data_IF_997986650150
#
_entry.id   IF_997986650150
#
_cell.length_a   1.000
_cell.length_b   1.000
_cell.length_c   1.000
_cell.angle_alpha   90.00
_cell.angle_beta   90.00
_cell.angle_gamma   90.00
#
_symmetry.space_group_name_H-M   'P 1'
#
loop_
_entity.id
_entity.type
_entity.pdbx_description
1 polymer ?
#
# COMPACT_ATOMS: atom_id res chain seq x y z
N UNK A 1 37.95 -14.54 -33.81
CA UNK A 1 38.04 -14.92 -32.22
C UNK A 1 37.17 -13.98 -31.61
N UNK A 2 36.64 -14.25 -30.53
CA UNK A 2 35.24 -13.68 -29.91
C UNK A 2 35.64 -12.34 -29.39
N UNK A 3 34.81 -11.03 -29.55
CA UNK A 3 35.56 -9.90 -29.11
C UNK A 3 34.33 -9.32 -27.99
N UNK A 4 33.41 -9.48 -27.71
CA UNK A 4 32.90 -9.38 -26.71
C UNK A 4 32.73 -10.30 -25.48
N UNK A 5 32.98 -10.28 -23.92
CA UNK A 5 32.89 -11.44 -23.58
C UNK A 5 32.17 -10.90 -22.00
N UNK A 6 30.80 -10.64 -22.01
CA UNK A 6 30.28 -10.07 -20.94
C UNK A 6 30.24 -10.75 -19.65
N UNK A 7 30.85 -12.36 -19.61
CA UNK A 7 30.97 -13.27 -19.09
C UNK A 7 32.49 -12.02 -17.87
N UNK A 8 33.12 -11.86 -18.49
CA UNK A 8 34.13 -10.93 -17.97
C UNK A 8 33.77 -10.14 -16.29
N UNK A 9 32.99 -9.38 -16.71
CA UNK A 9 31.84 -8.61 -15.74
C UNK A 9 31.47 -9.32 -14.28
N UNK A 10 31.06 -10.64 -14.83
CA UNK A 10 30.75 -11.63 -13.77
C UNK A 10 31.49 -12.22 -12.79
N UNK A 11 33.03 -12.13 -13.19
CA UNK A 11 33.77 -13.16 -12.72
C UNK A 11 34.12 -13.63 -11.38
N UNK A 12 34.19 -12.31 -10.52
CA UNK A 12 33.95 -12.38 -9.45
C UNK A 12 33.13 -11.20 -8.85
N UNK A 13 32.81 -12.12 -6.92
CA UNK A 13 32.16 -11.06 -6.31
C UNK A 13 32.29 -9.57 -7.01
N UNK A 14 33.59 -9.74 -6.28
CA UNK A 14 34.18 -7.90 -6.10
C UNK A 14 33.93 -6.86 -7.96
N UNK A 15 33.88 -7.52 -8.80
CA UNK A 15 33.69 -7.28 -10.66
C UNK A 15 32.23 -6.97 -10.13
N UNK A 16 31.47 -7.98 -9.77
CA UNK A 16 29.84 -8.35 -9.91
C UNK A 16 29.32 -6.90 -8.71
N UNK A 17 30.17 -6.45 -7.36
CA UNK A 17 29.72 -5.41 -6.86
C UNK A 17 30.06 -3.92 -7.56
N UNK A 18 30.91 -3.97 -7.93
CA UNK A 18 31.62 -2.98 -8.48
C UNK A 18 30.65 -2.19 -9.68
N UNK A 19 30.12 -3.03 -10.17
CA UNK A 19 29.41 -2.75 -11.66
C UNK A 19 27.81 -2.74 -11.42
N UNK A 20 27.31 -3.21 -10.40
CA UNK A 20 25.65 -3.47 -9.84
C UNK A 20 25.28 -2.53 -10.00
N UNK A 21 24.16 -2.30 -11.14
CA UNK A 21 23.39 -1.34 -11.11
C UNK A 21 22.04 -1.08 -9.69
N UNK A 22 21.62 -1.88 -9.16
CA UNK A 22 20.73 -1.55 -7.83
C UNK A 22 21.31 -2.27 -6.86
N UNK A 23 21.11 -1.55 -5.95
CA UNK A 23 21.11 -2.13 -4.73
C UNK A 23 19.94 -1.36 -3.26
N UNK A 24 19.79 -2.94 -2.73
CA UNK A 24 18.49 -2.39 -1.75
C UNK A 24 19.13 -1.38 -0.67
N UNK A 25 18.22 -0.68 0.09
CA UNK A 25 18.35 0.19 1.40
C UNK A 25 17.48 -0.20 2.05
N UNK A 26 17.55 -0.37 3.18
CA UNK A 26 17.02 0.01 4.60
C UNK A 26 15.37 0.78 4.45
N UNK A 27 15.91 1.57 3.90
CA UNK A 27 15.00 2.91 3.83
C UNK A 27 14.12 2.40 2.43
N UNK A 28 14.16 1.51 1.59
CA UNK A 28 13.10 1.05 0.81
C UNK A 28 11.60 0.86 1.14
N UNK A 29 11.92 0.56 2.49
CA UNK A 29 10.58 -0.13 2.73
C UNK A 29 9.56 0.69 3.56
N UNK A 30 7.99 0.23 3.73
CA UNK A 30 7.05 0.93 4.26
C UNK A 30 6.76 -1.00 4.92
N UNK A 31 5.97 -0.59 6.42
CA UNK A 31 5.26 -1.94 6.84
C UNK A 31 3.91 -2.05 6.76
N UNK A 32 3.11 -2.58 5.94
CA UNK A 32 1.91 -2.49 6.24
C UNK A 32 1.63 -3.09 8.09
N UNK A 33 0.51 -2.61 8.26
CA UNK A 33 -0.14 -2.75 10.06
C UNK A 33 -1.61 -2.81 9.95
N UNK A 34 -2.17 -3.88 10.15
CA UNK A 34 -4.07 -3.78 10.56
C UNK A 34 -4.00 -3.73 12.01
N UNK A 35 -4.89 -2.57 12.40
CA UNK A 35 -5.60 -2.23 13.36
C UNK A 35 -6.68 -2.46 13.56
N UNK A 36 -7.38 -3.28 14.73
CA UNK A 36 -8.14 -3.54 14.95
C UNK A 36 -9.32 -3.06 16.30
N UNK A 37 -10.54 -3.11 16.36
CA UNK A 37 -11.19 -2.17 17.06
C UNK A 37 -12.09 -3.95 17.64
N UNK A 38 -11.97 -5.30 17.00
CA UNK A 38 -12.91 -6.01 17.52
C UNK A 38 -11.35 -7.32 18.52
N UNK A 39 -10.65 -6.98 18.63
CA UNK A 39 -9.94 -7.99 19.55
C UNK A 39 -9.06 -6.88 20.44
N UNK A 40 -8.80 -7.27 21.70
CA UNK A 40 -8.33 -7.05 22.54
C UNK A 40 -6.30 -7.61 22.64
N UNK A 41 -6.19 -8.18 21.86
CA UNK A 41 -5.02 -8.20 21.74
C UNK A 41 -4.28 -9.29 20.10
N UNK A 42 -3.24 -9.06 20.03
CA UNK A 42 -2.75 -9.40 18.70
C UNK A 42 -3.33 -11.01 17.78
N UNK A 43 -3.77 -10.49 16.47
CA UNK A 43 -4.37 -11.85 15.85
C UNK A 43 -3.79 -12.14 14.98
N UNK A 44 -3.12 -12.98 14.85
CA UNK A 44 -2.85 -13.98 13.29
C UNK A 44 -3.60 -13.79 12.44
N UNK A 45 -3.29 -13.62 10.99
CA UNK A 45 -3.98 -13.52 9.87
C UNK A 45 -3.68 -15.10 9.40
N UNK A 46 -4.55 -16.01 9.14
CA UNK A 46 -4.08 -17.70 8.77
C UNK A 46 -3.24 -17.60 7.35
N UNK A 47 -4.15 -16.44 6.24
CA UNK A 47 -3.40 -16.42 5.08
C UNK A 47 -2.61 -15.36 4.54
N UNK A 48 -1.86 -15.07 5.49
CA UNK A 48 -0.52 -14.37 5.91
C UNK A 48 0.45 -14.67 6.84
N UNK A 49 0.81 -15.77 7.04
CA UNK A 49 2.06 -16.36 7.80
C UNK A 49 2.96 -15.31 8.32
N UNK A 50 2.90 -14.97 9.63
CA UNK A 50 3.97 -14.36 10.39
C UNK A 50 3.15 -12.54 10.45
N UNK A 51 2.19 -12.27 9.58
CA UNK A 51 1.12 -11.30 9.61
C UNK A 51 -0.10 -11.08 10.68
N UNK A 52 -0.30 -9.93 11.54
CA UNK A 52 -0.96 -10.55 12.88
C UNK A 52 -2.04 -8.76 12.45
N UNK A 53 -3.36 -8.68 12.60
CA UNK A 53 -4.36 -7.39 13.47
C UNK A 53 -3.94 -7.52 14.57
N UNK A 54 -4.01 -5.82 15.15
CA UNK A 54 -3.30 -5.53 15.97
C UNK A 54 -4.20 -5.04 16.85
N UNK A 55 -4.96 -4.76 18.00
CA UNK A 55 -5.59 -4.46 19.09
C UNK A 55 -5.07 -2.70 18.99
N UNK A 56 -6.12 -1.39 19.03
CA UNK A 56 -5.35 -0.28 19.58
C UNK A 56 -4.48 -0.22 20.50
N UNK A 57 -4.29 -0.74 21.46
CA UNK A 57 -3.35 -0.83 22.54
C UNK A 57 -2.11 -1.25 22.32
N UNK A 58 -1.72 -2.52 21.09
CA UNK A 58 -0.53 -2.83 20.99
C UNK A 58 0.09 -2.01 19.45
N UNK A 59 -0.80 -1.08 19.01
CA UNK A 59 -0.04 -0.86 17.74
C UNK A 59 1.04 0.02 17.63
N UNK A 60 0.71 0.90 18.18
CA UNK A 60 1.55 2.24 18.83
C UNK A 60 3.33 1.05 19.13
N UNK A 61 3.35 -0.39 19.97
CA UNK A 61 3.87 -1.03 20.49
C UNK A 61 4.92 -1.70 19.02
N UNK A 62 3.85 -2.03 18.26
CA UNK A 62 4.08 -2.48 17.29
C UNK A 62 5.01 -1.57 15.93
N UNK A 63 4.22 -0.67 15.69
CA UNK A 63 5.07 0.26 15.11
C UNK A 63 6.26 0.76 15.61
N UNK A 64 6.47 1.50 17.11
CA UNK A 64 7.34 1.57 17.65
C UNK A 64 8.82 0.50 17.33
N UNK A 65 8.36 -0.71 17.95
CA UNK A 65 9.66 -1.72 17.67
C UNK A 65 10.30 -1.45 16.01
N UNK A 66 9.31 -1.32 14.87
CA UNK A 66 9.69 -1.56 13.65
C UNK A 66 10.57 0.07 13.51
N UNK A 67 10.20 1.02 14.25
CA UNK A 67 11.09 2.31 13.90
C UNK A 67 12.15 1.92 14.34
N UNK A 68 12.67 1.34 15.74
CA UNK A 68 13.89 1.11 16.40
C UNK A 68 14.56 0.11 15.43
N UNK A 69 13.92 -0.91 14.55
CA UNK A 69 14.25 -1.46 13.68
C UNK A 69 15.21 -0.70 12.73
N UNK A 70 14.50 0.40 12.14
CA UNK A 70 15.36 1.33 11.25
C UNK A 70 14.25 1.24 10.02
N UNK A 71 12.51 0.92 10.21
CA UNK A 71 11.91 1.09 9.26
C UNK A 71 11.59 2.59 9.16
N UNK A 72 11.98 3.42 7.59
CA UNK A 72 10.92 4.53 7.69
C UNK A 72 9.36 5.20 8.06
N UNK A 73 9.16 4.06 7.68
CA UNK A 73 7.70 4.38 7.48
C UNK A 73 6.50 3.06 7.61
N UNK A 74 5.35 3.40 8.04
CA UNK A 74 3.90 2.19 8.22
C UNK A 74 3.46 2.42 7.39
N UNK A 75 2.67 1.21 6.87
CA UNK A 75 1.02 2.11 6.02
C UNK A 75 -0.14 1.52 6.82
N UNK A 76 -1.31 2.14 7.41
CA UNK A 76 -2.25 1.83 8.30
C UNK A 76 -3.39 1.18 7.99
N UNK A 77 -3.78 0.23 8.01
CA UNK A 77 -5.20 -0.39 7.24
C UNK A 77 -6.07 -0.68 8.72
N UNK A 78 -7.86 0.42 8.94
CA UNK A 78 -8.22 0.12 10.25
C UNK A 78 -9.45 -0.86 9.66
N UNK A 79 -9.15 -1.54 10.92
CA UNK A 79 -10.78 -2.47 11.02
C UNK A 79 -11.53 -2.12 11.85
N UNK A 80 -12.81 -1.67 11.84
CA UNK A 80 -13.73 -0.78 12.33
C UNK A 80 -14.30 -1.64 12.99
N UNK A 81 -15.03 -1.52 14.77
CA UNK A 81 -15.97 -2.67 14.98
C UNK A 81 -17.41 -2.50 14.18
N UNK A 82 -17.74 -1.56 13.62
CA UNK A 82 -19.10 -1.32 12.93
C UNK A 82 -18.98 -1.09 11.52
N UNK A 83 -19.38 -2.11 10.25
CA UNK A 83 -19.95 -0.99 9.64
C UNK A 83 -20.95 -0.36 8.79
N UNK A 84 -20.76 0.42 7.99
CA UNK A 84 -22.39 1.11 7.30
C UNK A 84 -22.71 1.50 5.82
N UNK A 85 -23.64 1.97 5.26
CA UNK A 85 -23.44 2.52 4.23
C UNK A 85 -23.37 3.75 3.86
N UNK A 86 -22.38 4.37 4.94
CA UNK A 86 -22.09 5.87 5.07
C UNK A 86 -20.42 5.79 5.29
N UNK A 87 -20.12 4.90 5.61
CA UNK A 87 -18.39 4.68 5.98
C UNK A 87 -18.03 5.47 7.31
N UNK A 88 -19.05 5.79 8.35
CA UNK A 88 -19.55 6.63 9.47
C UNK A 88 -18.09 6.96 9.96
N UNK A 89 -17.40 5.66 10.07
CA UNK A 89 -16.09 5.33 11.51
C UNK A 89 -14.91 5.41 10.40
N UNK A 90 -14.78 6.35 9.21
CA UNK A 90 -13.47 5.86 8.10
C UNK A 90 -13.18 7.38 8.82
N UNK A 91 -14.08 8.21 8.78
CA UNK A 91 -14.32 10.27 8.93
C UNK A 91 -14.48 10.53 10.39
N UNK A 92 -14.23 9.47 11.35
CA UNK A 92 -14.74 9.82 12.63
C UNK A 92 -13.37 10.08 13.19
N UNK A 93 -13.20 11.31 14.22
CA UNK A 93 -12.32 11.79 15.10
C UNK A 93 -11.87 10.88 16.00
N UNK A 94 -12.50 10.09 16.64
CA UNK A 94 -12.32 8.61 17.37
C UNK A 94 -11.97 7.22 16.37
N UNK A 95 -11.90 7.62 14.84
CA UNK A 95 -12.37 5.85 15.07
C UNK A 95 -10.26 5.38 14.64
N UNK A 96 -10.72 4.51 14.56
CA UNK A 96 -9.49 3.22 14.45
C UNK A 96 -8.18 3.41 13.79
N UNK A 97 -8.08 4.17 12.90
CA UNK A 97 -7.08 4.59 11.93
C UNK A 97 -6.51 5.78 12.85
N UNK A 98 -7.38 6.99 13.24
CA UNK A 98 -7.36 7.57 13.77
C UNK A 98 -6.17 7.90 15.04
N UNK A 99 -6.87 7.00 15.89
CA UNK A 99 -6.83 6.71 17.07
C UNK A 99 -5.20 5.92 17.21
N UNK A 100 -4.80 5.31 16.48
CA UNK A 100 -3.58 4.55 15.81
C UNK A 100 -2.29 5.38 15.31
N UNK A 101 -2.94 6.31 14.57
CA UNK A 101 -2.25 7.54 13.91
C UNK A 101 -1.58 8.22 15.51
N UNK A 102 -2.29 8.77 16.00
CA UNK A 102 -2.17 9.42 17.55
C UNK A 102 -1.40 8.37 18.35
N UNK A 103 -2.01 7.73 18.75
CA UNK A 103 -0.59 6.85 19.53
C UNK A 103 0.78 6.27 18.96
N UNK A 104 1.00 6.18 17.57
CA UNK A 104 1.99 5.99 16.61
C UNK A 104 2.99 7.31 16.91
N UNK A 105 2.52 8.06 17.04
CA UNK A 105 3.32 9.66 16.30
C UNK A 105 3.12 10.48 18.06
N UNK A 106 2.77 9.58 19.15
CA UNK A 106 3.28 9.85 20.07
C UNK A 106 4.40 9.23 20.65
N UNK A 107 5.09 8.10 20.43
CA UNK A 107 5.84 6.99 21.36
C UNK A 107 6.47 6.60 19.87
N UNK A 108 6.45 7.26 18.80
CA UNK A 108 7.47 7.13 17.42
C UNK A 108 7.84 8.77 16.34
N UNK A 109 7.80 9.48 17.01
CA UNK A 109 7.64 10.48 16.34
C UNK A 109 8.27 11.18 15.26
N UNK A 110 9.43 10.38 15.00
CA UNK A 110 10.05 9.94 13.51
C UNK A 110 9.26 9.36 12.92
N UNK A 111 8.92 8.14 13.05
CA UNK A 111 8.54 7.48 12.22
C UNK A 111 7.50 8.24 10.94
N UNK A 112 7.30 7.79 10.02
CA UNK A 112 6.34 8.16 8.85
C UNK A 112 5.54 7.68 8.89
N UNK A 113 3.99 7.86 9.26
CA UNK A 113 3.08 7.04 9.15
C UNK A 113 2.19 7.53 8.04
N UNK A 114 1.86 6.80 7.09
CA UNK A 114 1.05 6.58 6.06
C UNK A 114 -0.72 5.91 6.24
N UNK A 115 -1.19 6.72 5.80
CA UNK A 115 -2.57 6.21 6.36
C UNK A 115 -3.56 5.85 5.10
N UNK A 116 -3.81 4.39 4.52
CA UNK A 116 -4.73 4.68 3.88
C UNK A 116 -6.08 5.01 3.85
N UNK A 117 -6.43 5.82 2.72
CA UNK A 117 -7.77 6.40 2.57
C UNK A 117 -8.90 5.82 1.36
N UNK A 118 -9.75 4.84 1.58
CA UNK A 118 -10.76 3.69 1.33
C UNK A 118 -11.90 3.59 2.32
N UNK A 119 -12.71 3.36 1.47
CA UNK A 119 -14.41 3.24 2.29
C UNK A 119 -14.24 1.59 2.18
N UNK A 120 -13.55 0.48 2.03
CA UNK A 120 -13.87 -0.45 1.47
C UNK A 120 -14.02 -1.30 3.32
N UNK A 121 -13.19 -1.20 4.31
CA UNK A 121 -13.36 -1.57 5.56
C UNK A 121 -14.20 -0.82 6.27
N UNK A 122 -15.13 -0.17 5.91
CA UNK A 122 -15.47 0.45 6.49
C UNK A 122 -17.00 0.47 5.96
N UNK A 123 -17.69 0.26 4.86
CA UNK A 123 -18.48 0.14 3.79
C UNK A 123 -19.14 -1.15 4.30
N UNK A 124 -20.82 -1.01 4.91
CA UNK A 124 -20.78 -2.59 4.93
C UNK A 124 -21.37 -3.56 4.03
N UNK A 125 -21.18 -3.20 2.72
CA UNK A 125 -21.21 -4.00 1.35
C UNK A 125 -19.34 -4.26 1.19
N UNK A 126 -18.84 -3.93 1.69
CA UNK A 126 -17.37 -3.94 0.85
C UNK A 126 -16.78 -3.33 -0.49
N UNK A 127 -17.38 -2.70 -0.61
CA UNK A 127 -16.70 -1.30 -1.77
C UNK A 127 -16.01 -0.29 -1.37
N UNK A 128 -15.42 0.16 -2.66
CA UNK A 128 -14.24 1.14 -1.96
C UNK A 128 -15.15 2.86 -1.78
N UNK A 129 -16.76 2.27 -2.17
CA UNK A 129 -17.20 4.02 -2.74
C UNK A 129 -18.94 3.79 -1.97
N UNK A 130 -19.19 4.65 -1.97
CA UNK A 130 -21.15 4.69 -1.91
C UNK A 130 -21.72 3.41 -2.75
N UNK A 131 -22.65 2.67 -2.87
CA UNK A 131 -23.64 1.91 -3.67
C UNK A 131 -24.63 2.26 -3.53
N UNK A 132 -25.19 2.39 -5.01
CA UNK A 132 -26.62 2.64 -5.60
C UNK A 132 -26.80 1.29 -5.90
N UNK A 133 -27.90 0.96 -5.44
CA UNK A 133 -28.41 -0.66 -5.97
C UNK A 133 -29.70 -0.58 -6.44
N UNK A 134 -30.45 -0.92 -7.53
CA UNK A 134 -31.32 -1.14 -8.57
C UNK A 134 -32.04 -2.51 -9.32
N UNK A 135 -32.68 -2.90 -8.45
CA UNK A 135 -32.65 -4.47 -8.53
C UNK A 135 -31.18 -5.26 -8.35
N UNK A 136 -31.52 -5.83 -9.66
CA UNK A 136 -29.80 -6.97 -9.99
C UNK A 136 -28.91 -5.91 -9.87
N UNK A 137 -29.08 -4.78 -10.82
CA UNK A 137 -27.65 -3.75 -11.05
C UNK A 137 -27.66 -2.95 -9.51
N UNK A 138 -26.15 -2.77 -9.81
CA UNK A 138 -25.67 -1.48 -8.78
C UNK A 138 -24.50 -0.94 -9.40
N UNK A 139 -24.31 0.40 -8.44
CA UNK A 139 -22.85 1.08 -9.37
C UNK A 139 -22.42 1.94 -8.11
N UNK A 140 -21.10 1.66 -8.25
CA UNK A 140 -20.69 2.58 -7.05
C UNK A 140 -20.64 4.65 -7.74
N UNK A 141 -20.69 4.93 -7.17
CA UNK A 141 -21.28 6.29 -6.90
C UNK A 141 -20.12 7.13 -6.98
N UNK A 142 -19.67 7.55 -7.84
CA UNK A 142 -18.35 8.15 -8.51
C UNK A 142 -17.83 9.33 -6.87
N UNK A 143 -18.65 10.73 -7.30
CA UNK A 143 -18.52 11.63 -6.70
C UNK A 143 -19.06 11.90 -5.88
N UNK A 144 -19.96 11.09 -4.78
CA UNK A 144 -20.78 10.47 -3.47
C UNK A 144 -19.66 9.64 -2.75
N UNK A 145 -18.75 9.20 -3.37
CA UNK A 145 -17.36 8.42 -2.64
C UNK A 145 -16.57 9.34 -2.45
N UNK A 146 -15.95 10.29 -3.44
CA UNK A 146 -14.86 11.02 -2.92
C UNK A 146 -15.27 12.15 -2.19
N UNK A 147 -16.49 12.80 -1.73
CA UNK A 147 -16.66 13.42 -0.57
C UNK A 147 -16.38 12.82 0.52
N UNK A 148 -16.71 11.56 0.74
CA UNK A 148 -16.36 10.71 1.82
C UNK A 148 -14.55 10.50 2.27
N UNK A 149 -14.18 10.42 0.69
CA UNK A 149 -12.62 9.88 0.83
C UNK A 149 -12.10 11.36 1.29
N UNK A 150 -12.38 12.64 0.90
CA UNK A 150 -11.83 13.61 0.86
C UNK A 150 -12.17 13.95 2.74
N UNK A 151 -13.07 13.54 3.29
CA UNK A 151 -13.31 13.47 4.56
C UNK A 151 -12.32 12.37 5.62
N UNK A 152 -12.74 11.46 5.12
CA UNK A 152 -11.40 10.27 5.72
C UNK A 152 -10.20 10.79 5.24
N UNK A 153 -9.64 11.26 4.05
CA UNK A 153 -8.10 11.77 4.08
C UNK A 153 -7.95 13.50 5.40
N UNK A 154 -8.85 14.30 5.43
CA UNK A 154 -8.72 15.24 6.55
C UNK A 154 -8.42 15.00 7.70
N UNK A 155 -9.41 13.96 8.34
CA UNK A 155 -9.48 13.53 9.67
C UNK A 155 -8.26 12.16 9.96
N UNK A 156 -7.93 11.86 8.82
CA UNK A 156 -6.23 11.34 9.03
C UNK A 156 -5.16 12.32 9.27
N UNK A 157 -5.26 13.31 8.12
CA UNK A 157 -4.19 14.54 8.55
C UNK A 157 -4.22 15.09 10.45
N UNK A 158 -5.48 15.24 10.89
CA UNK A 158 -5.82 15.74 12.12
C UNK A 158 -5.45 14.97 12.76
N UNK A 159 -5.40 13.91 12.62
CA UNK A 159 -4.72 12.48 13.80
C UNK A 159 -2.58 12.97 13.31
N UNK A 160 -2.45 13.59 13.05
CA UNK A 160 -1.01 13.37 12.68
C UNK A 160 -0.49 12.06 11.67
N UNK A 161 -1.56 12.36 10.71
CA UNK A 161 -0.91 11.28 9.57
C UNK A 161 0.27 12.05 8.42
N UNK A 162 1.60 11.32 8.29
CA UNK A 162 2.13 12.34 7.52
C UNK A 162 1.86 12.28 6.08
N UNK A 163 1.47 11.00 5.77
CA UNK A 163 1.19 10.98 4.34
C UNK A 163 -0.80 10.22 4.31
N UNK A 164 -1.56 10.66 3.42
CA UNK A 164 -2.92 9.85 3.31
C UNK A 164 -2.31 9.16 1.83
N UNK A 165 -3.47 8.23 1.65
CA UNK A 165 -2.97 7.11 0.51
C UNK A 165 -4.28 6.22 -0.08
N UNK A 166 -4.87 7.32 -0.46
CA UNK A 166 -6.11 6.61 -1.57
C UNK A 166 -5.65 5.99 -2.23
N UNK A 167 -6.67 4.91 -2.08
CA UNK A 167 -6.94 3.60 -2.81
C UNK A 167 -8.06 2.87 -3.38
N UNK A 168 -8.89 4.22 -3.43
CA UNK A 168 -10.40 3.83 -3.60
C UNK A 168 -10.46 3.74 -4.90
N UNK A 169 -9.54 4.20 -6.08
CA UNK A 169 -9.38 4.27 -7.43
C UNK A 169 -11.00 5.39 -8.30
N UNK A 170 -11.33 5.81 -7.37
CA UNK A 170 -12.89 7.08 -7.97
C UNK A 170 -12.00 8.25 -8.40
N UNK A 171 -12.49 8.70 -9.66
CA UNK A 171 -11.96 9.41 -10.55
C UNK A 171 -12.26 11.12 -9.78
N UNK A 172 -10.60 11.63 -9.61
CA UNK A 172 -10.66 13.06 -9.67
C UNK A 172 -10.38 12.99 -8.11
N UNK A 173 -10.32 12.11 -7.24
CA UNK A 173 -10.21 12.03 -5.81
C UNK A 173 -8.99 12.54 -5.07
N UNK A 174 -7.83 12.91 -6.23
CA UNK A 174 -6.60 13.44 -5.45
C UNK A 174 -6.77 15.06 -5.68
N UNK A 175 -7.87 15.43 -6.54
CA UNK A 175 -7.88 16.63 -6.40
C UNK A 175 -8.94 17.15 -5.38
N UNK A 176 -9.74 16.47 -5.24
CA UNK A 176 -10.53 16.63 -4.02
C UNK A 176 -9.74 16.52 -2.87
N UNK A 177 -8.77 15.61 -2.80
CA UNK A 177 -8.31 15.30 -1.15
C UNK A 177 -7.69 16.31 -1.11
N UNK A 178 -6.59 16.55 -2.05
CA UNK A 178 -5.70 17.70 -2.36
C UNK A 178 -6.44 19.32 -1.37
N UNK A 179 -7.53 19.39 -2.05
CA UNK A 179 -8.22 20.79 -1.54
C UNK A 179 -8.48 20.38 -0.77
N UNK A 180 -9.06 19.26 -0.01
CA UNK A 180 -9.89 19.25 1.04
C UNK A 180 -8.58 19.72 2.25
N UNK A 181 -7.55 18.96 1.79
CA UNK A 181 -6.30 18.68 3.24
C UNK A 181 -5.90 20.39 3.00
N UNK A 182 -5.86 21.22 1.85
CA UNK A 182 -5.46 22.71 1.94
C UNK A 182 -6.20 23.39 2.65
N UNK A 183 -7.68 23.29 2.22
CA UNK A 183 -8.60 23.89 3.23
C UNK A 183 -8.29 24.06 4.42
N UNK A 184 -8.76 22.79 5.18
CA UNK A 184 -8.70 22.08 6.39
C UNK A 184 -7.38 22.75 6.67
N UNK A 185 -5.97 23.24 6.65
CA UNK A 185 -5.14 24.19 7.10
C UNK A 185 -3.57 22.55 6.93
N UNK A 186 -4.22 21.64 6.59
CA UNK A 186 -3.03 20.63 5.89
C UNK A 186 -2.25 20.21 5.12
N UNK A 187 -1.82 21.59 4.13
CA UNK A 187 -1.28 21.67 3.18
C UNK A 187 0.54 20.56 2.79
N UNK A 188 0.39 20.50 4.05
CA UNK A 188 2.22 19.81 4.07
C UNK A 188 1.84 18.75 3.98
N UNK A 189 0.40 17.80 4.38
CA UNK A 189 0.47 16.47 4.43
C UNK A 189 0.43 15.92 3.22
N UNK A 190 1.56 14.76 3.14
CA UNK A 190 1.57 14.06 1.15
C UNK A 190 0.45 13.60 0.91
N UNK A 191 0.20 13.42 -0.28
CA UNK A 191 -0.63 11.90 -0.87
C UNK A 191 0.44 10.94 -1.84
N UNK A 192 -0.06 10.22 -1.44
CA UNK A 192 0.36 8.40 -2.04
C UNK A 192 -0.48 8.10 -3.19
N UNK A 193 -1.05 8.17 -4.11
CA UNK A 193 -1.63 8.05 -4.92
C UNK A 193 -1.43 6.42 -5.53
N UNK A 194 -2.96 5.77 -5.16
CA UNK A 194 -2.79 4.43 -6.11
C UNK A 194 -3.13 4.93 -6.98
N UNK A 195 -2.45 4.97 -8.31
CA UNK A 195 -2.77 5.40 -9.53
C UNK A 195 -3.10 4.64 -10.20
N UNK A 196 -2.24 3.48 -10.26
CA UNK A 196 -2.30 2.22 -11.47
C UNK A 196 -2.80 0.90 -10.50
N UNK A 197 -4.44 0.82 -10.01
CA UNK A 197 -3.92 -0.14 -9.03
C UNK A 197 -5.79 -0.92 -10.32
N UNK A 198 -4.81 -2.25 -10.29
CA UNK A 198 -5.76 -3.22 -10.91
C UNK A 198 -6.75 -3.91 -10.73
N UNK A 199 -7.87 -4.69 -10.99
CA UNK A 199 -8.95 -5.52 -10.86
C UNK A 199 -7.81 -6.62 -10.73
N UNK A 200 -7.13 -6.84 -9.93
CA UNK A 200 -6.61 -8.13 -9.52
C UNK A 200 -7.43 -9.29 -9.10
N UNK A 201 -6.85 -10.67 -9.07
CA UNK A 201 -7.27 -11.60 -8.32
C UNK A 201 -5.88 -11.83 -6.93
N UNK A 202 -4.87 -11.23 -7.03
CA UNK A 202 -3.44 -10.92 -5.50
C UNK A 202 -4.22 -10.50 -4.53
N UNK A 203 -5.36 -10.31 -4.58
CA UNK A 203 -6.00 -9.16 -3.16
C UNK A 203 -6.31 -10.33 -1.84
N UNK A 204 -6.56 -11.63 -2.61
CA UNK A 204 -6.99 -12.29 -1.19
C UNK A 204 -7.31 -12.59 -0.30
N UNK A 205 -5.77 -12.64 0.18
CA UNK A 205 -5.22 -13.03 1.77
C UNK A 205 -5.54 -11.62 2.43
N UNK A 206 -5.10 -10.58 1.47
CA UNK A 206 -5.86 -9.02 2.21
C UNK A 206 -7.32 -8.67 2.29
N UNK A 207 -8.02 -9.19 1.68
CA UNK A 207 -9.71 -8.86 1.96
C UNK A 207 -9.84 -9.72 2.73
N UNK A 208 -9.21 -10.84 3.36
CA UNK A 208 -9.66 -11.21 4.74
C UNK A 208 -9.02 -10.70 5.76
N UNK A 209 -7.63 -10.40 6.05
CA UNK A 209 -7.18 -9.42 6.57
C UNK A 209 -7.84 -8.23 7.31
N UNK A 210 -8.44 -7.45 5.91
CA UNK A 210 -9.25 -5.92 6.00
C UNK A 210 -10.75 -6.70 6.71
N UNK A 211 -11.41 -8.19 6.31
CA UNK A 211 -12.20 -8.15 6.40
C UNK A 211 -13.50 -7.69 5.52
N UNK A 212 -12.78 -6.97 4.47
CA UNK A 212 -13.44 -5.85 3.26
C UNK A 212 -13.66 -6.57 1.93
N UNK A 213 -14.14 -8.15 2.19
CA UNK A 213 -14.32 -8.75 0.45
C UNK A 213 -15.89 -7.82 -0.18
N UNK A 214 -15.88 -7.57 -1.48
CA UNK A 214 -17.23 -7.09 -1.66
C UNK A 214 -18.45 -8.21 -1.37
N UNK A 215 -19.29 -7.69 -1.04
CA UNK A 215 -20.26 -8.39 -1.03
C UNK A 215 -21.39 -8.71 -2.27
N UNK A 216 -21.21 -8.12 -3.13
CA UNK A 216 -21.88 -8.34 -4.44
C UNK A 216 -20.96 -7.83 -5.71
N UNK A 217 -21.32 -8.18 -6.98
CA UNK A 217 -20.41 -7.85 -7.86
C UNK A 217 -18.55 -8.27 -7.76
N UNK A 218 -17.96 -7.22 -8.36
CA UNK A 218 -16.58 -6.98 -7.60
C UNK A 218 -16.18 -5.81 -8.03
N UNK A 219 -14.75 -4.99 -8.01
CA UNK A 219 -14.23 -3.91 -8.42
C UNK A 219 -13.75 -3.48 -9.70
N UNK A 220 -14.55 -4.54 -10.85
CA UNK A 220 -13.95 -3.85 -12.19
C UNK A 220 -14.41 -2.51 -12.72
N UNK A 221 -15.74 -2.04 -12.29
CA UNK A 221 -16.15 -0.78 -12.70
C UNK A 221 -15.18 0.16 -12.42
N UNK A 222 -13.74 0.17 -11.22
CA UNK A 222 -13.48 1.32 -11.10
C UNK A 222 -11.83 0.67 -10.61
N UNK A 223 -11.60 -0.15 -10.21
CA UNK A 223 -10.13 -0.74 -10.71
C UNK A 223 -9.86 -1.58 -11.85
N UNK A 224 -8.30 -0.94 -12.65
CA UNK A 224 -8.43 -0.79 -14.39
C UNK A 224 -8.25 -2.31 -14.67
N UNK A 225 -8.66 -2.70 -15.26
CA UNK A 225 -8.49 -4.07 -16.37
C UNK A 225 -6.70 -4.26 -16.15
N UNK A 226 -6.36 -5.84 -15.53
CA UNK A 226 -5.30 -6.24 -16.17
C UNK A 226 -4.46 -6.13 -17.56
N UNK A 227 -5.45 -6.05 -18.63
CA UNK A 227 -5.06 -6.23 -19.96
C UNK A 227 -4.61 -4.64 -20.15
N UNK A 228 -4.61 -3.79 -19.23
CA UNK A 228 -4.86 -2.17 -20.08
C UNK A 228 -3.31 -1.34 -19.44
N UNK A 229 -2.29 -1.25 -20.29
CA UNK A 229 -1.04 -0.85 -19.53
C UNK A 229 -1.17 0.66 -20.28
N UNK A 230 -1.57 1.06 -21.11
CA UNK A 230 -1.43 2.71 -21.98
C UNK A 230 -2.65 3.33 -20.72
N UNK A 231 -3.58 3.31 -20.61
CA UNK A 231 -4.82 3.58 -19.64
C UNK A 231 -3.70 3.57 -18.45
N UNK A 232 -2.75 2.97 -17.52
CA UNK A 232 -2.19 3.28 -16.46
C UNK A 232 -1.00 4.43 -16.60
N UNK A 233 -0.56 4.85 -17.47
CA UNK A 233 -0.28 6.24 -17.86
C UNK A 233 -1.02 7.16 -17.60
N UNK A 234 -2.51 7.17 -17.94
CA UNK A 234 -3.30 8.17 -18.31
C UNK A 234 -3.58 8.12 -16.81
N UNK A 235 -4.04 7.23 -16.28
CA UNK A 235 -4.39 6.94 -14.70
C UNK A 235 -3.20 8.39 -13.31
N UNK A 236 -2.35 7.74 -14.29
CA UNK A 236 -0.52 8.14 -13.15
C UNK A 236 -1.02 9.94 -13.92
N UNK A 237 -0.81 10.03 -14.88
CA UNK A 237 -0.42 11.70 -15.69
C UNK A 237 -1.99 12.04 -14.99
N UNK A 238 -3.42 11.95 -14.66
CA UNK A 238 -4.27 12.81 -14.17
C UNK A 238 -3.98 13.03 -12.64
N UNK A 239 -3.57 12.05 -11.61
CA UNK A 239 -3.28 12.28 -10.37
C UNK A 239 -2.24 13.20 -10.13
N UNK A 240 -1.07 12.94 -11.00
CA UNK A 240 -0.39 13.93 -11.04
C UNK A 240 -0.27 15.37 -11.24
N UNK A 241 -1.52 15.44 -11.93
CA UNK A 241 -2.02 16.70 -12.60
C UNK A 241 -2.87 17.51 -11.67
N UNK A 242 -3.27 16.58 -10.36
CA UNK A 242 -4.26 16.30 -9.59
C UNK A 242 -3.52 16.44 -8.15
N UNK A 243 -2.45 16.59 -8.02
CA UNK A 243 -1.13 17.01 -7.06
C UNK A 243 -0.71 16.05 -6.40
N UNK A 244 -0.78 14.64 -6.25
CA UNK A 244 -0.40 13.47 -6.14
C UNK A 244 1.49 13.87 -5.85
N UNK A 245 1.88 13.79 -4.56
CA UNK A 245 3.38 13.71 -4.32
C UNK A 245 3.83 12.32 -4.82
N UNK A 246 3.01 10.93 -4.37
CA UNK A 246 4.01 10.27 -5.02
C UNK A 246 2.18 9.14 -5.87
N UNK A 247 3.13 8.69 -6.79
CA UNK A 247 1.95 7.57 -7.35
C UNK A 247 2.92 6.16 -7.35
N UNK A 248 1.27 5.30 -7.21
CA UNK A 248 1.81 3.64 -6.90
C UNK A 248 0.96 2.84 -7.86
N UNK A 249 2.25 2.35 -8.11
CA UNK A 249 1.40 0.73 -8.48
C UNK A 249 1.24 -0.42 -8.30
N UNK A 250 0.10 -0.34 -8.37
CA UNK A 250 -0.44 -2.42 -7.59
C UNK A 250 -1.34 -3.08 -8.34
N UNK A 251 -1.08 -4.74 -8.16
CA UNK A 251 -0.05 -5.26 -7.74
C UNK A 251 1.28 -5.00 -7.84
N UNK A 252 2.34 -5.36 -7.31
CA UNK A 252 3.87 -5.58 -7.99
C UNK A 252 4.41 -6.07 -8.69
N UNK A 253 4.55 -7.64 -8.49
CA UNK A 253 5.42 -8.71 -9.73
C UNK A 253 4.73 -8.63 -10.83
N UNK A 254 3.01 -9.03 -10.87
CA UNK A 254 2.31 -8.74 -12.26
C UNK A 254 2.13 -7.86 -13.01
N UNK A 255 3.04 -6.61 -12.44
CA UNK A 255 2.93 -5.60 -13.33
C UNK A 255 4.52 -4.57 -13.40
N UNK A 256 5.53 -5.19 -13.04
CA UNK A 256 6.79 -4.75 -13.42
C UNK A 256 7.10 -4.13 -14.82
N UNK A 257 6.42 -4.16 -15.47
CA UNK A 257 6.35 -3.36 -16.95
C UNK A 257 5.61 -2.34 -16.76
N UNK A 258 4.36 -2.10 -15.98
CA UNK A 258 3.73 -0.71 -15.62
C UNK A 258 4.93 0.29 -14.85
N UNK A 259 5.04 -0.30 -13.71
CA UNK A 259 6.09 -0.04 -13.03
C UNK A 259 7.48 1.02 -13.51
N UNK A 260 7.63 0.26 -14.55
CA UNK A 260 9.28 0.50 -15.12
C UNK A 260 8.65 1.46 -16.29
N UNK A 261 7.70 1.33 -16.42
CA UNK A 261 6.69 2.75 -17.79
C UNK A 261 6.36 4.01 -17.28
N UNK A 262 5.58 3.57 -15.70
CA UNK A 262 5.49 4.77 -14.86
C UNK A 262 6.73 5.73 -14.24
N UNK A 263 7.95 5.37 -13.65
CA UNK A 263 9.10 5.76 -13.49
C UNK A 263 9.73 6.63 -15.07
N UNK A 264 9.64 5.48 -16.33
CA UNK A 264 10.28 6.26 -17.14
C UNK A 264 9.71 7.22 -17.64
N UNK A 265 8.31 7.14 -17.82
CA UNK A 265 7.66 8.33 -18.29
C UNK A 265 7.24 10.29 -17.46
N UNK A 266 7.34 9.48 -16.45
CA UNK A 266 7.08 10.35 -15.72
C UNK A 266 8.24 11.08 -14.57
N UNK A 267 9.46 10.17 -14.48
CA UNK A 267 10.23 10.87 -13.57
C UNK A 267 10.03 10.96 -11.84
N UNK A 268 8.98 10.44 -11.58
CA UNK A 268 8.42 11.13 -10.43
C UNK A 268 8.37 9.98 -9.40
N UNK A 269 8.39 10.24 -8.07
CA UNK A 269 8.28 9.63 -6.61
C UNK A 269 7.85 7.96 -7.35
N UNK A 270 7.99 6.98 -7.52
CA UNK A 270 7.13 5.96 -7.79
C UNK A 270 7.33 4.78 -6.58
N UNK A 271 5.89 4.60 -5.85
CA UNK A 271 5.78 3.24 -5.57
C UNK A 271 5.27 2.29 -5.59
N UNK A 272 5.55 1.03 -4.95
CA UNK A 272 5.04 -0.23 -5.43
C UNK A 272 4.61 -1.16 -4.40
N UNK A 273 3.57 -1.71 -4.61
CA UNK A 273 2.65 -2.76 -3.45
C UNK A 273 2.69 -3.57 -3.27
N UNK A 274 3.81 -4.73 -3.06
CA UNK A 274 4.28 -6.24 -3.53
C UNK A 274 3.12 -7.03 -2.53
N UNK A 275 1.96 -6.84 -3.15
CA UNK A 275 0.76 -7.72 -1.96
C UNK A 275 0.30 -8.73 -1.79
N UNK A 276 -1.06 -9.19 -1.18
CA UNK A 276 -1.41 -9.96 -0.04
C UNK A 276 -0.79 -11.32 -0.73
N UNK A 277 -1.30 -11.89 -1.84
CA UNK A 277 -0.99 -12.85 -2.53
C UNK A 277 0.61 -13.30 -2.61
N UNK A 278 1.45 -12.25 -3.57
CA UNK A 278 2.90 -12.43 -3.58
C UNK A 278 3.39 -12.83 -2.54
N UNK A 279 3.31 -11.90 -1.14
CA UNK A 279 3.94 -12.28 -0.02
C UNK A 279 3.39 -14.09 0.02
N UNK A 280 2.13 -14.61 0.43
CA UNK A 280 1.46 -16.02 0.90
C UNK A 280 2.01 -17.11 -0.57
N UNK A 281 2.63 -17.00 -1.72
CA UNK A 281 2.64 -17.82 -2.54
C UNK A 281 4.48 -17.91 -2.46
N UNK A 282 5.62 -16.88 -1.85
CA UNK A 282 6.89 -17.21 -1.41
C UNK A 282 6.68 -17.97 -0.20
N UNK A 283 6.16 -17.33 1.00
CA UNK A 283 5.51 -18.02 2.40
C UNK A 283 5.22 -19.82 2.07
N UNK A 284 4.47 -20.06 1.11
CA UNK A 284 3.60 -21.65 0.70
C UNK A 284 5.13 -22.14 0.14
N UNK A 285 5.86 -21.79 -0.95
CA UNK A 285 6.96 -21.95 -1.37
C UNK A 285 7.71 -22.37 -0.67
N UNK A 286 8.20 -21.76 0.13
CA UNK A 286 9.28 -21.78 1.56
C UNK A 286 8.98 -23.06 2.52
N UNK A 287 7.88 -22.83 2.49
CA UNK A 287 7.60 -24.01 3.55
C UNK A 287 7.45 -25.40 3.04
N UNK A 288 7.37 -25.54 1.83
CA UNK A 288 7.49 -26.60 0.96
C UNK A 288 8.19 -26.86 0.70
N UNK A 289 9.41 -25.95 0.77
CA UNK A 289 11.67 -26.16 0.63
C UNK A 289 11.89 -25.78 -0.88
N UNK A 290 10.88 -25.39 -1.56
CA UNK A 290 11.27 -25.01 -3.05
C UNK A 290 12.17 -24.13 -3.16
N UNK A 291 12.02 -22.72 -2.23
CA UNK A 291 12.90 -21.51 -2.39
C UNK A 291 13.33 -21.31 -1.47
N UNK A 292 14.39 -20.86 -0.99
CA UNK A 292 15.37 -20.17 0.25
C UNK A 292 14.41 -19.05 0.32
N UNK A 293 13.63 -18.56 1.17
CA UNK A 293 12.97 -17.51 1.53
C UNK A 293 13.83 -16.08 1.30
N UNK A 294 14.89 -15.98 2.10
CA UNK A 294 15.32 -14.89 2.03
C UNK A 294 16.31 -14.35 0.85
N UNK A 295 16.78 -15.08 -0.07
CA UNK A 295 17.26 -15.36 -1.70
C UNK A 295 16.06 -14.89 -2.23
N UNK A 296 14.93 -15.59 -2.34
CA UNK A 296 14.04 -14.92 -3.15
C UNK A 296 13.08 -13.62 -3.03
N UNK A 297 13.55 -13.60 -1.99
CA UNK A 297 12.51 -12.18 -1.03
C UNK A 297 13.66 -11.40 -1.55
N UNK A 298 14.78 -11.14 -1.43
CA UNK A 298 15.94 -10.18 -1.80
C UNK A 298 15.81 -9.87 -3.33
N UNK A 299 15.47 -10.65 -4.28
CA UNK A 299 15.60 -11.06 -5.56
C UNK A 299 14.51 -10.49 -6.49
N UNK A 300 13.55 -10.34 -5.87
CA UNK A 300 12.13 -10.06 -5.81
C UNK A 300 12.27 -8.30 -5.22
N UNK A 301 12.80 -7.80 -4.15
CA UNK A 301 12.96 -6.53 -3.79
C UNK A 301 13.83 -5.76 -5.03
N UNK A 302 14.63 -6.47 -5.07
CA UNK A 302 16.06 -6.25 -6.26
C UNK A 302 14.68 -5.66 -7.65
N UNK A 303 14.23 -6.47 -7.60
CA UNK A 303 14.00 -6.77 -9.25
C UNK A 303 12.66 -5.24 -9.09
N UNK A 304 12.20 -4.88 -8.11
CA UNK A 304 11.31 -4.11 -8.14
C UNK A 304 11.97 -2.51 -8.06
N UNK A 305 12.79 -2.57 -7.09
CA UNK A 305 13.99 -1.36 -7.15
C UNK A 305 14.51 -1.08 -8.74
N UNK A 306 15.20 -2.10 -9.20
CA UNK A 306 15.33 -2.01 -10.78
C UNK A 306 14.49 -1.50 -11.58
N UNK A 307 13.23 -1.74 -11.57
CA UNK A 307 12.24 -1.59 -12.62
C UNK A 307 11.43 0.25 -12.22
N UNK A 308 12.24 0.42 -11.04
CA UNK A 308 11.72 2.01 -10.68
C UNK A 308 11.40 2.51 -9.38
N UNK A 309 11.24 1.43 -8.81
CA UNK A 309 10.26 1.93 -7.37
C UNK A 309 11.14 2.82 -6.68
N UNK A 310 11.17 3.93 -5.74
CA UNK A 310 11.55 4.47 -4.97
C UNK A 310 11.47 3.56 -3.34
N UNK A 311 10.34 3.28 -3.12
CA UNK A 311 9.66 2.44 -2.13
C UNK A 311 8.89 1.15 -2.47
N UNK A 312 8.94 0.35 -1.45
CA UNK A 312 8.32 -0.87 -1.38
C UNK A 312 7.48 -1.14 -0.36
N UNK A 313 5.65 -1.16 -0.84
CA UNK A 313 5.08 -1.76 0.53
C UNK A 313 4.88 -3.34 0.20
N UNK A 314 5.70 -3.86 1.72
CA UNK A 314 6.20 -5.40 1.89
C UNK A 314 5.72 -5.41 3.21
N UNK A 315 5.04 -6.56 3.62
CA UNK A 315 4.90 -7.67 4.75
C UNK A 315 5.98 -7.99 5.24
N UNK A 316 7.32 -8.28 4.28
CA UNK A 316 8.67 -8.56 5.11
C UNK A 316 9.30 -7.19 5.41
N UNK A 317 9.06 -6.20 5.74
CA UNK A 317 9.65 -5.12 6.03
C UNK A 317 10.26 -5.53 7.52
N UNK A 318 10.21 -5.90 8.36
CA UNK A 318 11.10 -6.36 9.46
C UNK A 318 12.21 -7.07 9.21
N UNK A 319 11.81 -8.17 8.30
CA UNK A 319 12.61 -9.54 8.34
C UNK A 319 13.80 -8.85 7.11
N UNK A 320 13.66 -7.85 5.93
CA UNK A 320 14.21 -7.10 5.28
C UNK A 320 14.91 -6.34 5.95
N UNK A 321 15.04 -5.31 7.00
CA UNK A 321 15.70 -4.81 7.81
C UNK A 321 16.85 -5.64 8.62
N UNK A 322 16.54 -6.51 8.83
CA UNK A 322 17.70 -7.84 9.50
C UNK A 322 18.55 -8.31 8.58
N UNK A 323 17.74 -8.81 7.57
CA UNK A 323 18.67 -9.26 5.99
C UNK A 323 19.42 -8.65 5.51
N UNK A 324 19.16 -7.07 5.06
CA UNK A 324 20.44 -6.22 5.10
C UNK A 324 21.35 -5.69 5.54
N UNK A 325 21.16 -5.98 7.34
CA UNK A 325 21.84 -5.47 8.20
C UNK A 325 23.18 -6.23 8.07
N UNK A 326 23.69 -6.98 6.86
CA UNK A 326 24.48 -8.07 7.20
C UNK A 326 25.73 -7.87 5.50
#
# INVERSE_FOLDING_TARGET
>A
MLVHRPRRLRRTPAIRNLIRETNLSRHDFVLPLFVSEKIESSRPIPSLPGVCQHSSDEIAQVAGKAHEMGLPAVLLFGIPKAKDEKASSAYASNGVVQDAVRQIKQCAPGLTVISDVCLCEYMSHGHCGVARIDGEHFDILNDESVELIAKTAVSHAQAGADFVAPSDMMDGRIGAVRAALDDAGFDQTGIISYAAKFASAFYGPFREAAESPPQFGDRSSYQMDPANADEALHEVELDLAEGADIVLVKPALPYLDILWRVRERFGRPTAVYHVSVEYALIKDATEKGMLDERAAVLEIMTSLKRAGADFIITYWGRELIQWLRG
#
